data_IF_014203759406
#
_entry.id   IF_014203759406
#
_cell.length_a   1.000
_cell.length_b   1.000
_cell.length_c   1.000
_cell.angle_alpha   90.00
_cell.angle_beta   90.00
_cell.angle_gamma   90.00
#
_symmetry.space_group_name_H-M   'P 1'
#
loop_
_entity.id
_entity.type
_entity.pdbx_description
1 polymer ?
#
# COMPACT_ATOMS: atom_id res chain seq x y z
N UNK A 1 -33.67 31.76 1.01
CA UNK A 1 -34.01 30.70 2.50
C UNK A 1 -34.57 29.72 1.63
N UNK A 2 -33.78 28.73 2.08
CA UNK A 2 -34.34 27.55 2.30
C UNK A 2 -34.44 26.43 0.56
N UNK A 3 -33.11 25.84 -0.17
CA UNK A 3 -32.87 24.70 -1.24
C UNK A 3 -33.59 23.52 -0.79
N UNK A 4 -34.25 22.97 -1.98
CA UNK A 4 -35.20 21.64 -1.95
C UNK A 4 -34.47 20.50 -1.36
N UNK A 5 -35.12 19.86 -0.53
CA UNK A 5 -34.99 19.21 -0.09
C UNK A 5 -34.62 17.25 -1.22
N UNK A 6 -33.67 16.60 -1.31
CA UNK A 6 -34.18 15.96 -2.18
C UNK A 6 -33.48 14.37 -1.29
N UNK A 7 -34.80 13.54 -1.25
CA UNK A 7 -34.96 12.12 -0.85
C UNK A 7 -33.67 11.33 -0.97
N UNK A 8 -33.24 10.20 0.04
CA UNK A 8 -32.68 9.07 -0.81
C UNK A 8 -32.22 8.51 0.49
N UNK A 9 -33.06 7.43 0.90
CA UNK A 9 -33.17 6.13 1.78
C UNK A 9 -31.85 5.54 0.90
N UNK A 10 -31.46 4.76 2.59
CA UNK A 10 -30.74 3.66 1.77
C UNK A 10 -29.45 3.51 2.73
N UNK A 11 -29.18 2.14 3.59
CA UNK A 11 -28.30 2.11 4.79
C UNK A 11 -26.99 1.68 3.92
N UNK A 12 -26.14 2.10 4.38
CA UNK A 12 -24.59 1.80 4.38
C UNK A 12 -24.35 0.91 5.54
N UNK A 13 -24.60 -0.40 4.68
CA UNK A 13 -23.31 -1.69 5.16
C UNK A 13 -22.12 -1.67 5.40
N UNK A 14 -21.73 -1.77 6.35
CA UNK A 14 -20.56 -1.61 6.44
C UNK A 14 -19.52 -2.69 5.12
N UNK A 15 -19.03 -1.92 3.96
CA UNK A 15 -17.90 -2.26 3.10
C UNK A 15 -17.15 -2.89 4.28
N UNK A 16 -16.62 -3.77 4.32
CA UNK A 16 -15.27 -5.03 4.70
C UNK A 16 -14.75 -5.00 3.28
N UNK A 17 -13.77 -4.25 3.70
CA UNK A 17 -12.93 -3.68 2.66
C UNK A 17 -11.82 -5.54 3.00
N UNK A 18 -12.46 -5.98 2.13
CA UNK A 18 -11.62 -7.18 1.63
C UNK A 18 -10.29 -6.91 0.61
N UNK A 19 -9.62 -6.29 1.15
CA UNK A 19 -7.92 -6.12 0.17
C UNK A 19 -7.60 -7.62 0.40
N UNK A 20 -8.62 -8.74 0.31
CA UNK A 20 -7.58 -9.94 0.50
C UNK A 20 -8.43 -10.82 -0.57
N UNK A 21 -8.28 -10.99 -2.01
CA UNK A 21 -8.41 -11.51 -2.97
C UNK A 21 -8.16 -11.72 -4.42
N UNK A 22 -6.94 -10.75 -4.52
CA UNK A 22 -6.07 -10.55 -5.74
C UNK A 22 -5.24 -11.70 -5.39
N UNK A 23 -5.15 -12.10 -4.69
CA UNK A 23 -3.85 -13.91 -4.48
C UNK A 23 -4.39 -14.89 -4.32
N UNK A 24 -5.51 -14.63 -4.16
CA UNK A 24 -6.48 -15.96 -3.84
C UNK A 24 -6.96 -16.49 -5.32
N UNK A 25 -6.94 -15.22 -6.38
CA UNK A 25 -8.11 -15.62 -7.04
C UNK A 25 -6.02 -16.18 -8.90
N UNK A 26 -5.47 -15.38 -8.29
CA UNK A 26 -4.16 -15.57 -8.93
C UNK A 26 -3.87 -16.97 -8.43
N UNK A 27 -3.65 -17.63 -7.41
CA UNK A 27 -3.89 -19.26 -7.36
C UNK A 27 -4.68 -20.00 -7.79
N UNK A 28 -5.69 -19.85 -7.62
CA UNK A 28 -6.95 -20.38 -8.32
C UNK A 28 -6.74 -20.44 -9.66
N UNK A 29 -6.58 -19.97 -10.83
CA UNK A 29 -6.00 -19.22 -11.85
C UNK A 29 -5.11 -20.45 -12.57
N UNK A 30 -4.05 -20.41 -11.13
CA UNK A 30 -3.09 -21.25 -11.68
C UNK A 30 -3.24 -22.59 -11.57
N UNK A 31 -4.43 -23.31 -10.47
CA UNK A 31 -4.21 -24.45 -10.23
C UNK A 31 -5.65 -24.82 -11.32
N UNK A 32 -6.41 -24.25 -11.54
CA UNK A 32 -7.37 -24.54 -12.41
C UNK A 32 -6.91 -24.72 -14.67
N UNK A 33 -5.29 -24.07 -14.04
CA UNK A 33 -4.99 -23.83 -15.71
C UNK A 33 -3.91 -25.35 -15.67
N UNK A 34 -3.86 -25.75 -14.34
CA UNK A 34 -2.45 -26.70 -14.31
C UNK A 34 -3.42 -27.92 -15.14
N UNK A 35 -4.69 -27.85 -14.03
CA UNK A 35 -5.86 -28.92 -14.74
C UNK A 35 -6.18 -29.14 -16.01
N UNK A 36 -6.36 -27.79 -16.77
CA UNK A 36 -6.47 -27.90 -18.08
C UNK A 36 -5.37 -27.93 -18.71
N UNK A 37 -4.05 -27.81 -18.43
CA UNK A 37 -2.76 -28.19 -18.94
C UNK A 37 -2.72 -30.19 -19.17
N UNK A 38 -2.59 -30.42 -17.71
CA UNK A 38 -2.79 -32.17 -18.04
C UNK A 38 -4.05 -32.77 -18.31
N UNK A 39 -5.44 -32.24 -18.68
CA UNK A 39 -6.46 -32.07 -19.72
C UNK A 39 -5.99 -32.19 -21.01
N UNK A 40 -5.51 -31.74 -21.16
CA UNK A 40 -4.88 -31.36 -22.68
C UNK A 40 -3.82 -32.35 -22.98
N UNK A 41 -2.39 -32.37 -22.00
CA UNK A 41 -1.39 -33.60 -22.52
C UNK A 41 -2.13 -34.69 -22.45
N UNK A 42 -3.53 -35.03 -22.18
CA UNK A 42 -4.04 -36.30 -21.66
C UNK A 42 -4.56 -36.90 -22.86
N UNK A 43 -4.98 -35.82 -23.70
CA UNK A 43 -6.12 -35.93 -25.16
C UNK A 43 -5.56 -35.42 -26.47
N UNK A 44 -3.95 -35.20 -26.39
CA UNK A 44 -3.56 -34.54 -27.29
C UNK A 44 -2.84 -35.69 -28.52
N UNK A 45 -3.38 -35.66 -29.69
CA UNK A 45 -2.57 -36.41 -31.03
C UNK A 45 -0.98 -35.79 -31.35
N UNK A 46 0.05 -36.78 -31.37
CA UNK A 46 1.36 -36.35 -31.36
C UNK A 46 1.88 -35.10 -32.06
N UNK A 47 0.75 -35.34 -33.02
CA UNK A 47 1.22 -34.33 -34.93
C UNK A 47 0.77 -32.85 -34.53
N UNK A 48 0.31 -32.23 -33.50
CA UNK A 48 -0.08 -31.31 -33.39
C UNK A 48 0.50 -30.41 -32.29
N UNK A 49 1.82 -29.67 -31.78
CA UNK A 49 2.17 -29.13 -30.32
C UNK A 49 1.47 -27.57 -30.90
N UNK A 50 0.45 -27.34 -30.59
CA UNK A 50 0.34 -25.84 -30.29
C UNK A 50 0.78 -25.68 -29.14
N UNK A 51 1.99 -24.79 -28.86
CA UNK A 51 2.66 -24.85 -27.81
C UNK A 51 1.64 -23.77 -26.51
N UNK A 52 0.98 -24.83 -25.42
CA UNK A 52 0.51 -24.05 -23.96
C UNK A 52 1.99 -23.70 -23.21
N UNK A 53 2.40 -23.83 -23.63
CA UNK A 53 4.32 -23.56 -22.62
C UNK A 53 4.66 -22.23 -22.78
N UNK A 54 4.26 -21.27 -23.77
CA UNK A 54 4.54 -20.03 -24.17
C UNK A 54 3.44 -19.54 -22.96
N UNK A 55 1.93 -19.76 -23.55
CA UNK A 55 1.29 -18.88 -22.74
C UNK A 55 1.80 -19.33 -21.17
N UNK A 56 1.73 -20.14 -20.08
CA UNK A 56 2.34 -20.41 -19.30
C UNK A 56 3.34 -19.73 -18.72
N UNK A 57 4.37 -19.66 -19.57
CA UNK A 57 5.57 -18.75 -19.51
C UNK A 57 5.22 -17.15 -19.27
N UNK A 58 4.33 -16.68 -19.34
CA UNK A 58 3.57 -15.57 -19.85
C UNK A 58 3.62 -15.25 -18.14
N UNK A 59 2.12 -16.05 -17.96
CA UNK A 59 1.10 -16.44 -16.92
C UNK A 59 2.04 -16.39 -15.68
N UNK A 60 3.60 -16.84 -15.67
CA UNK A 60 4.10 -17.54 -14.47
C UNK A 60 5.26 -16.26 -14.72
N UNK A 61 5.31 -15.56 -15.43
CA UNK A 61 6.35 -14.49 -15.93
C UNK A 61 5.50 -13.02 -14.85
N UNK A 62 4.30 -12.98 -15.51
CA UNK A 62 3.13 -12.02 -14.85
C UNK A 62 3.21 -12.16 -12.94
N UNK A 63 2.98 -13.28 -12.96
CA UNK A 63 2.65 -13.97 -11.35
C UNK A 63 4.37 -13.47 -10.61
N UNK A 64 4.77 -13.54 -10.93
CA UNK A 64 6.43 -13.77 -10.45
C UNK A 64 6.44 -11.43 -10.63
N UNK A 65 6.29 -11.06 -11.49
CA UNK A 65 6.11 -9.55 -10.87
C UNK A 65 4.95 -9.10 -10.54
N UNK A 66 3.90 -9.70 -10.00
CA UNK A 66 3.09 -9.25 -9.22
C UNK A 66 3.21 -9.19 -7.80
N UNK A 67 3.88 -10.97 -7.24
CA UNK A 67 4.30 -10.91 -6.21
C UNK A 67 5.60 -9.96 -6.21
N UNK A 68 6.35 -9.49 -6.67
CA UNK A 68 7.11 -8.28 -6.67
C UNK A 68 6.74 -6.83 -6.42
N UNK A 69 5.66 -6.42 -7.19
CA UNK A 69 5.14 -5.63 -6.54
C UNK A 69 4.10 -5.24 -4.92
N UNK A 70 3.60 -6.23 -4.89
CA UNK A 70 3.25 -7.22 -3.72
C UNK A 70 4.18 -7.22 -2.11
N UNK A 71 5.65 -7.43 -2.48
CA UNK A 71 6.73 -7.65 -1.95
C UNK A 71 7.07 -5.90 -1.74
N UNK A 72 7.10 -5.42 -2.65
CA UNK A 72 7.29 -3.53 -2.92
C UNK A 72 6.42 -3.44 -1.89
N UNK A 73 4.94 -3.14 -1.87
CA UNK A 73 4.31 -2.53 -1.55
C UNK A 73 4.41 -2.33 -0.23
N UNK A 74 4.45 -4.12 0.88
CA UNK A 74 4.67 -4.47 1.99
C UNK A 74 5.90 -3.83 3.12
N UNK A 75 7.32 -3.50 1.75
CA UNK A 75 8.64 -3.21 2.70
C UNK A 75 8.06 -1.41 2.58
N UNK A 76 7.28 -1.16 1.70
CA UNK A 76 7.03 0.60 1.70
C UNK A 76 5.82 0.55 3.09
N UNK A 77 5.18 -0.01 3.06
CA UNK A 77 4.62 0.07 4.55
C UNK A 77 5.50 -0.32 5.86
N UNK A 78 6.01 -1.46 5.83
CA UNK A 78 7.15 -1.04 6.47
C UNK A 78 8.23 -0.25 6.79
N UNK A 79 8.00 0.49 5.77
CA UNK A 79 9.26 1.36 6.04
C UNK A 79 8.28 2.84 6.76
N UNK A 80 7.48 2.73 6.40
CA UNK A 80 6.04 3.67 6.30
C UNK A 80 6.21 3.53 8.22
N UNK A 81 5.90 2.58 8.39
CA UNK A 81 5.74 2.35 9.87
C UNK A 81 6.78 2.29 11.20
N UNK A 82 8.44 1.98 10.53
CA UNK A 82 9.46 2.50 11.23
C UNK A 82 9.63 4.24 11.61
N UNK A 83 9.00 5.31 10.13
CA UNK A 83 9.32 5.81 10.32
C UNK A 83 8.65 6.88 11.31
N UNK A 84 7.24 6.38 11.31
CA UNK A 84 6.28 7.03 12.45
C UNK A 84 6.64 6.77 13.70
N UNK A 85 6.81 4.81 13.98
CA UNK A 85 7.80 4.99 15.32
C UNK A 85 8.80 5.67 16.04
N UNK A 86 9.79 5.85 15.16
CA UNK A 86 10.65 7.03 14.75
C UNK A 86 10.68 8.38 15.25
N UNK A 87 9.44 8.89 14.38
CA UNK A 87 8.86 10.11 14.62
C UNK A 87 8.26 10.40 15.84
N UNK A 88 7.56 9.33 16.60
CA UNK A 88 7.03 9.31 17.89
C UNK A 88 7.38 9.88 18.73
N UNK A 89 8.63 9.21 18.90
CA UNK A 89 9.84 9.77 19.96
C UNK A 89 10.19 11.33 19.71
N UNK A 90 9.85 12.06 18.56
CA UNK A 90 9.79 13.71 18.35
C UNK A 90 9.12 13.90 19.71
N UNK A 91 7.79 13.39 20.25
CA UNK A 91 6.90 13.78 20.68
C UNK A 91 7.06 14.95 21.91
N UNK A 92 6.93 15.96 22.76
CA UNK A 92 7.20 16.82 23.84
C UNK A 92 8.38 17.20 23.22
N UNK A 93 9.52 17.06 22.28
CA UNK A 93 10.83 17.24 21.80
C UNK A 93 10.68 18.91 21.12
N UNK A 94 11.49 19.68 21.29
CA UNK A 94 11.54 20.74 20.49
C UNK A 94 12.82 20.40 19.05
N UNK A 95 11.76 21.08 17.98
CA UNK A 95 12.12 20.75 17.00
C UNK A 95 12.50 22.08 16.07
N UNK A 96 13.83 22.16 15.10
CA UNK A 96 13.72 23.43 13.68
C UNK A 96 13.55 22.77 12.49
N UNK A 97 12.63 23.06 11.57
CA UNK A 97 12.54 22.86 10.03
C UNK A 97 14.19 23.27 9.39
N UNK A 98 14.28 22.32 8.34
CA UNK A 98 15.75 22.55 7.48
C UNK A 98 16.03 24.10 7.22
N UNK A 99 14.88 24.81 7.07
CA UNK A 99 14.91 26.17 6.53
C UNK A 99 15.02 27.12 7.73
N UNK A 100 15.01 26.37 8.44
CA UNK A 100 15.09 27.80 10.40
C UNK A 100 13.58 28.51 10.38
N UNK A 101 13.02 28.21 8.88
CA UNK A 101 11.54 29.39 9.37
C UNK A 101 10.13 28.64 10.52
N UNK A 102 10.24 27.23 10.39
CA UNK A 102 9.85 26.75 12.08
C UNK A 102 10.16 26.14 12.81
N UNK A 103 9.84 26.55 13.61
CA UNK A 103 10.25 26.04 15.34
C UNK A 103 9.15 25.49 16.64
N UNK A 104 9.45 25.09 16.86
CA UNK A 104 8.43 24.71 18.74
C UNK A 104 8.68 22.99 18.67
N UNK A 105 7.33 23.10 20.14
CA UNK A 105 7.81 21.51 20.39
C UNK A 105 6.61 20.64 19.79
N UNK A 106 6.93 19.71 19.72
CA UNK A 106 5.74 18.56 19.16
C UNK A 106 4.75 18.21 19.71
N UNK A 107 3.86 18.31 19.22
CA UNK A 107 2.68 17.76 20.22
C UNK A 107 2.11 16.86 19.26
N UNK A 108 2.08 16.56 17.80
CA UNK A 108 1.47 15.00 17.82
C UNK A 108 2.66 15.05 16.40
N UNK A 109 2.46 13.89 15.36
CA UNK A 109 2.71 12.79 14.60
C UNK A 109 1.61 12.39 13.42
N UNK A 110 2.07 12.84 12.26
CA UNK A 110 1.29 11.98 11.48
C UNK A 110 1.82 11.80 10.42
N UNK A 111 1.34 10.51 9.88
CA UNK A 111 1.88 9.81 8.88
C UNK A 111 1.46 10.21 7.54
N UNK A 112 2.20 10.98 6.51
CA UNK A 112 1.50 11.78 5.41
C UNK A 112 1.87 10.87 4.23
N UNK A 113 1.36 11.18 2.94
CA UNK A 113 2.26 10.12 1.60
C UNK A 113 3.59 11.01 1.38
N UNK A 114 4.07 12.21 1.66
CA UNK A 114 5.92 12.26 1.63
C UNK A 114 6.53 11.77 3.34
N UNK A 115 5.96 11.19 3.95
CA UNK A 115 6.27 10.70 4.88
C UNK A 115 5.54 10.88 6.13
N UNK A 116 6.16 11.26 7.45
CA UNK A 116 6.23 11.69 8.88
C UNK A 116 6.10 12.89 8.78
N UNK A 117 4.40 13.92 9.24
CA UNK A 117 4.93 15.08 9.21
C UNK A 117 4.54 15.66 10.84
N UNK A 118 5.22 15.93 11.28
CA UNK A 118 5.34 16.73 12.77
C UNK A 118 3.66 17.77 12.83
N UNK A 119 3.42 17.74 14.22
CA UNK A 119 2.31 18.92 14.31
C UNK A 119 3.22 19.88 15.58
N UNK A 120 3.38 20.60 15.43
CA UNK A 120 3.87 21.62 16.24
C UNK A 120 2.79 22.58 17.06
N UNK A 121 2.98 22.74 18.16
CA UNK A 121 1.72 23.15 19.79
C UNK A 121 1.27 24.53 19.43
N UNK A 122 2.08 25.04 18.11
CA UNK A 122 2.16 26.17 17.77
C UNK A 122 0.67 26.27 16.51
N UNK A 123 0.36 24.89 16.31
CA UNK A 123 -0.56 24.71 15.11
C UNK A 123 -0.47 24.46 14.08
N UNK A 124 1.17 24.57 13.87
CA UNK A 124 1.87 24.58 12.51
C UNK A 124 2.55 22.86 12.23
N UNK A 125 2.78 23.15 11.06
CA UNK A 125 2.96 21.70 10.50
C UNK A 125 4.03 21.52 9.71
N UNK A 126 5.20 20.21 9.13
CA UNK A 126 5.92 20.34 8.23
C UNK A 126 6.53 19.11 8.49
N UNK A 127 6.50 18.41 7.10
CA UNK A 127 7.07 16.73 7.13
C UNK A 127 8.92 16.84 7.78
N UNK A 128 8.91 15.86 8.23
CA UNK A 128 10.10 15.65 8.68
C UNK A 128 11.25 14.70 7.35
N UNK A 129 12.28 16.05 7.15
CA UNK A 129 12.62 15.83 5.94
C UNK A 129 14.56 15.85 6.94
N UNK A 130 15.54 15.53 5.72
CA UNK A 130 16.98 15.68 6.58
C UNK A 130 17.03 17.25 6.91
N UNK A 131 17.87 17.59 7.60
CA UNK A 131 18.06 18.76 8.22
C UNK A 131 17.44 19.03 9.23
N UNK A 132 16.03 18.88 9.37
CA UNK A 132 15.41 18.94 10.96
C UNK A 132 16.42 18.88 11.84
N UNK A 133 16.56 19.68 12.92
CA UNK A 133 17.45 19.80 14.38
C UNK A 133 16.11 19.57 15.05
N UNK A 134 16.23 18.53 16.25
CA UNK A 134 15.86 17.79 17.34
C UNK A 134 16.76 18.23 18.30
N UNK A 135 15.86 18.97 19.79
CA UNK A 135 16.40 18.97 20.72
C UNK A 135 15.61 18.32 21.84
N UNK A 136 15.95 17.70 22.95
CA UNK A 136 15.53 17.33 23.61
C UNK A 136 15.02 18.09 24.65
N UNK A 137 13.81 17.60 25.38
CA UNK A 137 12.86 18.28 26.43
C UNK A 137 13.83 18.00 27.91
#
# INVERSE_FOLDING_TARGET
MTEVAATTGYGQTTEKTTTASSSASNAADYDTFLNLLVTQLKNQDPTNPSDPTQFLSQLASFSGVEQQIQANDKLASLIALTQAGNAAQLVGNFVVSPDGSMAGVVSSVTLGANGPKVNLESGQSFTLDAGTQVFAS
#
